data_IF_201257804051
#
_entry.id   IF_201257804051
#
_cell.length_a   1.000
_cell.length_b   1.000
_cell.length_c   1.000
_cell.angle_alpha   90.00
_cell.angle_beta   90.00
_cell.angle_gamma   90.00
#
_symmetry.space_group_name_H-M   'P 1'
#
loop_
_entity.id
_entity.type
_entity.pdbx_description
1 polymer ?
#
# COMPACT_ATOMS: atom_id res chain seq x y z
N UNK A 1 -5.02 -24.83 5.36
CA UNK A 1 -5.76 -24.07 5.89
C UNK A 1 -5.50 -22.42 5.90
N UNK A 2 -6.98 -21.70 5.32
CA UNK A 2 -6.04 -20.22 5.12
C UNK A 2 -6.78 -19.62 6.34
N UNK A 3 -5.36 -19.50 7.22
CA UNK A 3 -5.63 -18.30 8.50
C UNK A 3 -6.87 -16.93 7.97
N UNK A 4 -7.73 -17.45 8.78
CA UNK A 4 -8.31 -16.10 8.09
C UNK A 4 -7.65 -14.53 8.67
N UNK A 5 -7.80 -13.97 7.09
CA UNK A 5 -6.67 -12.78 7.08
C UNK A 5 -7.44 -11.76 8.29
N UNK A 6 -6.68 -11.09 9.21
CA UNK A 6 -7.06 -9.94 10.24
C UNK A 6 -7.57 -8.36 9.55
N UNK A 7 -8.68 -8.00 10.29
CA UNK A 7 -9.62 -6.92 9.80
C UNK A 7 -8.12 -6.10 9.31
N UNK A 8 -7.52 -5.54 10.25
CA UNK A 8 -6.19 -4.73 10.02
C UNK A 8 -5.34 -5.24 9.24
N UNK A 9 -4.85 -5.95 8.54
CA UNK A 9 -4.10 -6.55 7.33
C UNK A 9 -5.01 -6.45 5.90
N UNK A 10 -6.50 -7.06 5.83
CA UNK A 10 -7.14 -6.56 5.03
C UNK A 10 -7.73 -4.82 4.23
N UNK A 11 -7.11 -4.46 5.35
CA UNK A 11 -7.40 -3.13 5.32
C UNK A 11 -6.15 -2.39 4.24
N UNK A 12 -4.74 -2.97 4.37
CA UNK A 12 -3.64 -3.02 3.51
C UNK A 12 -3.42 -3.48 2.08
N UNK A 13 -3.64 -5.17 2.35
CA UNK A 13 -3.68 -6.10 1.49
C UNK A 13 -4.51 -6.06 0.23
N UNK A 14 -5.89 -5.36 0.85
CA UNK A 14 -7.26 -5.48 -1.01
C UNK A 14 -6.49 -4.20 -1.69
N UNK A 15 -5.48 -3.15 -0.95
CA UNK A 15 -4.86 -2.76 -2.11
C UNK A 15 -3.72 -2.96 -2.79
N UNK A 16 -3.39 -3.56 -1.80
CA UNK A 16 -1.89 -3.91 -2.85
C UNK A 16 -1.95 -4.26 -3.96
N UNK A 17 -2.78 -5.66 -5.02
CA UNK A 17 -2.86 -5.51 -6.62
C UNK A 17 -2.89 -4.46 -6.94
N UNK A 18 -3.79 -2.69 -6.87
CA UNK A 18 -3.86 -2.08 -7.78
C UNK A 18 -2.39 -0.79 -7.49
N UNK A 19 -1.70 -1.07 -6.34
CA UNK A 19 -0.23 -0.39 -5.88
C UNK A 19 0.43 -1.54 -6.48
N UNK A 20 0.64 -2.43 -6.40
CA UNK A 20 1.52 -3.06 -7.23
C UNK A 20 1.70 -3.04 -8.87
N UNK A 21 0.31 -2.95 -9.37
CA UNK A 21 0.32 -2.08 -10.54
C UNK A 21 1.10 -1.03 -10.98
N UNK A 22 0.89 0.04 -10.37
CA UNK A 22 1.87 1.41 -10.41
C UNK A 22 3.05 1.34 -9.97
N UNK A 23 3.38 0.32 -8.89
CA UNK A 23 4.96 0.00 -8.99
C UNK A 23 5.37 -0.45 -10.20
N UNK A 24 4.86 -1.74 -10.91
CA UNK A 24 5.47 -2.00 -12.22
C UNK A 24 5.53 -1.01 -13.03
N UNK A 25 4.61 0.05 -13.28
CA UNK A 25 4.25 0.85 -14.11
C UNK A 25 5.30 1.83 -13.95
N UNK A 26 5.97 2.01 -13.36
CA UNK A 26 6.70 3.13 -12.40
C UNK A 26 5.76 4.59 -12.45
N UNK A 27 4.30 3.98 -12.39
CA UNK A 27 3.61 5.39 -12.39
C UNK A 27 3.25 5.95 -10.60
N UNK A 28 3.99 7.23 -11.14
CA UNK A 28 3.63 7.92 -9.55
C UNK A 28 2.18 8.79 -9.48
N UNK A 29 2.22 8.74 -8.36
CA UNK A 29 0.37 9.66 -8.25
C UNK A 29 0.82 11.06 -8.14
N UNK A 30 0.36 11.91 -8.87
CA UNK A 30 -0.04 13.17 -9.33
C UNK A 30 -0.55 13.79 -8.02
N UNK A 31 -0.64 14.79 -7.94
CA UNK A 31 -1.17 15.74 -6.59
C UNK A 31 -2.52 15.69 -6.94
N UNK A 32 -2.85 16.10 -8.03
CA UNK A 32 -4.67 16.16 -8.64
C UNK A 32 -4.92 14.61 -8.08
N UNK A 33 -4.25 13.42 -8.62
CA UNK A 33 -5.12 11.96 -8.29
C UNK A 33 -5.07 11.36 -6.41
N UNK A 34 -3.87 12.66 -5.95
CA UNK A 34 -4.28 12.48 -4.47
C UNK A 34 -5.30 13.06 -3.56
N UNK A 35 -5.48 14.05 -4.04
CA UNK A 35 -6.80 14.69 -4.26
C UNK A 35 -8.15 13.98 -3.88
N UNK A 36 -8.30 13.74 -5.30
CA UNK A 36 -9.64 12.44 -5.57
C UNK A 36 -9.26 11.21 -4.59
N UNK A 37 -7.64 10.99 -4.44
CA UNK A 37 -7.73 9.91 -3.43
C UNK A 37 -8.38 10.10 -2.06
N UNK A 38 -8.04 11.34 -1.66
CA UNK A 38 -8.53 12.12 -0.31
C UNK A 38 -9.58 11.95 -0.23
N UNK A 39 -10.52 12.14 -1.40
CA UNK A 39 -12.15 12.74 -1.57
C UNK A 39 -12.83 11.35 -1.59
N UNK A 40 -12.51 10.36 -2.21
CA UNK A 40 -13.05 9.26 -2.75
C UNK A 40 -12.49 8.34 -1.33
N UNK A 41 -11.43 8.30 -0.70
CA UNK A 41 -11.08 7.05 0.41
C UNK A 41 -10.79 7.87 1.70
N UNK A 42 -11.40 8.60 2.55
CA UNK A 42 -10.77 9.56 3.38
C UNK A 42 -10.18 8.20 4.34
N UNK A 43 -10.81 7.24 4.76
CA UNK A 43 -10.56 6.54 5.60
C UNK A 43 -8.54 5.72 5.38
N UNK A 44 -9.13 5.21 4.14
CA UNK A 44 -7.26 5.00 4.09
C UNK A 44 -6.78 5.87 3.92
N UNK A 45 -6.79 7.28 3.74
CA UNK A 45 -6.16 8.22 3.41
C UNK A 45 -5.79 8.52 4.83
N UNK A 46 -6.63 9.06 5.90
CA UNK A 46 -6.41 8.58 7.09
C UNK A 46 -5.51 8.02 7.81
N UNK A 47 -5.73 6.93 7.14
CA UNK A 47 -4.86 5.39 8.05
C UNK A 47 -3.15 5.62 7.82
N UNK A 48 -2.84 6.08 6.25
CA UNK A 48 -2.29 6.26 5.39
C UNK A 48 -1.59 7.37 5.74
N UNK A 49 -1.70 8.68 6.46
CA UNK A 49 -1.56 9.86 6.75
C UNK A 49 -0.39 9.40 7.82
N UNK A 50 -0.67 8.83 8.65
CA UNK A 50 -0.06 8.35 10.21
C UNK A 50 0.52 7.30 10.03
N UNK A 51 0.93 6.40 8.78
CA UNK A 51 1.73 5.36 8.95
C UNK A 51 2.86 5.79 8.09
N UNK A 52 3.77 4.65 8.58
CA UNK A 52 5.10 4.49 7.46
C UNK A 52 5.30 3.19 6.85
N UNK A 53 6.25 3.36 5.75
CA UNK A 53 6.72 2.49 4.86
C UNK A 53 6.71 1.06 5.73
N UNK A 54 7.57 1.38 7.38
CA UNK A 54 7.86 0.13 8.40
C UNK A 54 6.70 -0.27 8.91
N UNK A 55 5.63 0.29 9.02
CA UNK A 55 4.26 -0.29 9.71
C UNK A 55 3.68 -1.08 8.49
N UNK A 56 3.71 -0.39 7.30
CA UNK A 56 2.61 -1.05 6.29
C UNK A 56 3.71 -2.09 6.19
N UNK A 57 5.04 -2.77 5.83
CA UNK A 57 6.15 -4.00 5.71
C UNK A 57 5.68 -4.18 6.40
N UNK A 58 5.72 -4.11 7.75
CA UNK A 58 5.72 -5.21 9.20
C UNK A 58 3.96 -6.13 9.15
N UNK A 59 2.93 -5.39 8.93
CA UNK A 59 1.50 -5.80 8.23
C UNK A 59 1.53 -6.56 7.57
N UNK A 60 2.36 -6.33 6.56
CA UNK A 60 2.06 -7.06 5.07
C UNK A 60 2.96 -8.33 4.65
N UNK A 61 4.21 -8.29 5.45
CA UNK A 61 5.20 -8.95 5.64
C UNK A 61 4.86 -10.79 6.07
N UNK A 62 3.82 -10.91 6.65
CA UNK A 62 3.43 -12.58 6.89
C UNK A 62 2.69 -12.92 5.42
N UNK A 63 2.16 -12.28 4.83
CA UNK A 63 1.36 -12.69 3.54
C UNK A 63 2.04 -12.95 2.41
N UNK A 64 3.43 -12.42 2.07
CA UNK A 64 4.29 -12.96 1.65
C UNK A 64 4.33 -14.65 0.48
N UNK A 65 3.41 -15.45 1.58
CA UNK A 65 3.12 -16.35 0.97
C UNK A 65 1.89 -16.81 0.73
N UNK A 66 1.27 -15.87 0.48
CA UNK A 66 -0.42 -15.88 0.10
C UNK A 66 -0.43 -16.00 -0.98
N UNK A 67 -1.51 -17.00 -1.38
CA UNK A 67 -1.80 -17.17 -2.88
C UNK A 67 -2.37 -16.24 -3.58
N UNK A 68 -3.04 -15.31 -2.42
CA UNK A 68 -3.89 -14.10 -3.48
C UNK A 68 -2.95 -12.91 -3.38
N UNK A 69 -2.16 -12.97 -2.43
CA UNK A 69 -1.81 -11.58 -2.06
C UNK A 69 0.05 -11.15 -2.09
N UNK A 70 0.43 -12.59 -2.29
CA UNK A 70 1.88 -12.86 -2.00
C UNK A 70 2.82 -12.05 -2.88
N UNK A 71 2.30 -12.15 -4.55
CA UNK A 71 3.22 -11.46 -5.50
C UNK A 71 3.01 -10.27 -5.34
N UNK A 72 1.70 -9.56 -4.55
CA UNK A 72 1.77 -7.84 -4.25
C UNK A 72 2.79 -7.78 -3.23
N UNK A 73 2.63 -8.42 -2.44
CA UNK A 73 3.03 -8.14 -1.28
C UNK A 73 5.02 -7.85 -1.43
N UNK A 74 5.51 -9.14 -2.20
CA UNK A 74 6.71 -9.17 -2.76
C UNK A 74 7.24 -8.20 -3.75
N UNK A 75 6.47 -7.46 -4.34
CA UNK A 75 6.49 -6.39 -5.37
C UNK A 75 6.21 -4.91 -4.38
N UNK A 76 5.63 -4.64 -3.08
CA UNK A 76 5.59 -3.70 -1.91
C UNK A 76 6.58 -3.77 -1.41
N UNK A 77 7.16 -4.61 -1.48
CA UNK A 77 8.63 -5.21 -0.33
C UNK A 77 10.03 -5.20 -1.25
N UNK A 78 9.80 -5.08 -2.62
CA UNK A 78 10.79 -5.14 -3.43
C UNK A 78 11.66 -3.55 -2.64
N UNK A 79 13.12 -3.25 -3.53
CA UNK A 79 13.67 -2.06 -3.60
C UNK A 79 12.71 -0.55 -4.49
N UNK A 80 12.52 -1.17 -5.13
CA UNK A 80 10.90 -0.13 -6.29
C UNK A 80 9.97 0.04 -5.57
N UNK A 81 9.20 -1.18 -4.60
CA UNK A 81 7.83 -0.80 -4.19
C UNK A 81 8.33 0.06 -2.77
N UNK A 82 9.38 -0.07 -2.01
CA UNK A 82 10.23 0.75 -0.61
C UNK A 82 9.93 1.98 -1.33
N UNK A 83 10.79 2.33 -2.28
CA UNK A 83 10.74 3.78 -2.90
C UNK A 83 9.36 4.42 -2.97
N UNK A 84 9.01 3.77 -4.41
CA UNK A 84 7.23 4.27 -4.28
C UNK A 84 6.52 4.14 -3.35
N UNK A 85 6.36 3.16 -2.29
CA UNK A 85 5.76 3.93 -1.02
C UNK A 85 6.28 5.04 -0.82
N UNK A 86 7.43 5.14 -0.10
CA UNK A 86 7.92 6.22 0.97
C UNK A 86 7.70 7.66 -0.08
N UNK A 87 7.56 7.39 -1.42
CA UNK A 87 7.26 8.49 -1.99
C UNK A 87 5.83 8.78 -1.89
N UNK A 88 4.83 8.07 -1.90
CA UNK A 88 3.69 8.09 -1.85
C UNK A 88 3.14 8.59 -0.23
N UNK A 89 3.74 8.00 0.56
CA UNK A 89 3.59 8.31 1.92
C UNK A 89 3.88 9.95 2.26
N UNK A 90 5.19 10.13 1.93
CA UNK A 90 5.43 11.84 2.02
C UNK A 90 4.74 12.50 1.18
N UNK A 91 4.08 12.14 -0.16
CA UNK A 91 3.35 13.13 -0.52
C UNK A 91 1.77 12.97 0.15
N UNK A 92 1.22 12.20 0.63
CA UNK A 92 -0.16 12.61 1.95
C UNK A 92 0.34 13.35 2.84
N UNK A 93 1.46 12.87 3.43
CA UNK A 93 1.90 13.72 4.37
C UNK A 93 1.73 15.53 3.99
N UNK A 94 2.40 15.91 2.87
CA UNK A 94 2.41 17.17 2.81
C UNK A 94 0.85 17.49 2.04
N UNK A 95 0.13 16.60 2.23
CA UNK A 95 -1.24 16.87 1.48
C UNK A 95 -2.54 17.35 2.75
#
# INVERSE_FOLDING_TARGET
MTASIPPKAMKYLKHLPKIATWIRTNKQISGGEMVLFRTLFPEPYRMLKDASYEKISEVITPYQDDPQYGEYVRVALSPQGEQWLRYALDLIKRS
#
